data_IF_676460224675
#
_entry.id   IF_676460224675
#
_cell.length_a   1.000
_cell.length_b   1.000
_cell.length_c   1.000
_cell.angle_alpha   90.00
_cell.angle_beta   90.00
_cell.angle_gamma   90.00
#
_symmetry.space_group_name_H-M   'P 1'
#
loop_
_entity.id
_entity.type
_entity.pdbx_description
1 polymer ?
#
# COMPACT_ATOMS: atom_id res chain seq x y z
N UNK A 1 17.02 -16.06 4.59
CA UNK A 1 17.29 -14.71 3.94
C UNK A 1 17.36 -14.92 3.27
N UNK A 2 17.14 -13.96 2.36
CA UNK A 2 17.43 -13.64 0.68
C UNK A 2 18.20 -12.44 0.92
N UNK A 3 19.14 -12.27 0.57
CA UNK A 3 20.54 -11.55 0.41
C UNK A 3 19.99 -10.66 -1.09
N UNK A 4 19.92 -9.20 -0.73
CA UNK A 4 19.66 -8.33 -1.51
C UNK A 4 20.70 -7.48 -2.47
N UNK A 5 21.36 -8.08 -3.69
CA UNK A 5 22.44 -7.33 -4.16
C UNK A 5 22.63 -5.96 -4.07
N UNK A 6 23.80 -5.17 -4.04
CA UNK A 6 24.08 -4.23 -3.89
C UNK A 6 23.90 -3.18 -5.23
N UNK A 7 23.22 -2.48 -5.17
CA UNK A 7 22.40 -1.58 -6.48
C UNK A 7 22.03 -0.41 -6.28
N UNK A 8 22.52 0.29 -7.05
CA UNK A 8 22.55 2.23 -6.93
C UNK A 8 21.28 2.29 -6.54
N UNK A 9 20.40 1.67 -6.82
CA UNK A 9 18.80 2.11 -6.86
C UNK A 9 17.84 0.91 -5.96
N UNK A 10 17.27 0.97 -4.78
CA UNK A 10 16.36 -0.14 -4.63
C UNK A 10 15.11 0.53 -4.23
N UNK A 11 13.63 -0.01 -5.12
CA UNK A 11 12.90 0.37 -5.18
C UNK A 11 11.95 -0.64 -3.57
N UNK A 12 11.22 -0.14 -2.58
CA UNK A 12 10.74 -0.61 -1.84
C UNK A 12 9.12 -0.43 -1.98
N UNK A 13 8.50 -1.18 -1.81
CA UNK A 13 6.46 -1.12 -2.44
C UNK A 13 6.14 -1.96 -1.14
N UNK A 14 4.70 -1.27 -0.96
CA UNK A 14 3.95 -2.18 -0.16
C UNK A 14 2.90 -1.01 0.90
N UNK A 15 2.26 -1.49 1.85
CA UNK A 15 1.15 -1.14 2.66
C UNK A 15 2.39 -0.51 3.94
N UNK A 16 2.07 0.73 4.62
CA UNK A 16 2.46 0.93 5.70
C UNK A 16 4.01 1.49 5.79
N UNK A 17 4.67 2.01 4.47
CA UNK A 17 5.70 2.76 4.58
C UNK A 17 6.29 3.96 4.76
N UNK A 18 4.89 4.77 5.02
CA UNK A 18 4.87 5.97 5.42
C UNK A 18 4.86 6.39 7.16
N UNK A 19 5.77 5.45 7.80
CA UNK A 19 5.68 5.60 9.10
C UNK A 19 6.71 5.96 9.73
N UNK A 20 6.53 7.06 10.52
CA UNK A 20 7.74 8.17 11.00
C UNK A 20 9.25 7.13 11.44
N UNK A 21 9.01 6.03 11.92
CA UNK A 21 10.45 4.92 11.92
C UNK A 21 10.76 4.50 10.78
N UNK A 22 10.57 4.53 9.50
CA UNK A 22 10.95 4.26 8.18
C UNK A 22 11.22 5.61 7.46
N UNK A 23 10.43 6.45 7.54
CA UNK A 23 10.48 7.91 6.72
C UNK A 23 12.12 8.09 6.62
N UNK A 24 13.09 8.14 7.23
CA UNK A 24 14.52 8.14 7.54
C UNK A 24 15.38 7.46 6.74
N UNK A 25 14.62 6.36 6.00
CA UNK A 25 15.36 5.49 5.43
C UNK A 25 15.04 5.54 3.65
N UNK A 26 14.28 6.45 3.55
CA UNK A 26 13.52 6.94 2.43
C UNK A 26 14.38 7.88 1.31
N UNK A 27 15.47 8.04 0.40
CA UNK A 27 15.56 9.11 -0.04
C UNK A 27 14.55 9.67 -1.30
N UNK A 28 13.55 9.10 -1.41
CA UNK A 28 12.51 9.42 -2.32
C UNK A 28 11.00 8.79 -2.10
N UNK A 29 9.86 9.27 -1.92
CA UNK A 29 8.80 8.77 -1.88
C UNK A 29 7.19 8.67 -2.88
N UNK A 30 7.02 7.67 -3.03
CA UNK A 30 5.86 7.49 -4.24
C UNK A 30 4.12 7.25 -3.25
N UNK A 31 3.21 8.26 -3.48
CA UNK A 31 1.97 7.96 -3.01
C UNK A 31 1.51 7.34 -4.18
N UNK A 32 0.56 6.45 -4.39
CA UNK A 32 -0.09 5.94 -5.59
C UNK A 32 -1.74 5.57 -5.18
N UNK A 33 -2.25 6.83 -5.51
CA UNK A 33 -3.60 7.43 -4.62
C UNK A 33 -4.63 6.49 -5.70
N UNK A 34 -5.62 5.82 -4.81
CA UNK A 34 -6.92 5.49 -5.44
C UNK A 34 -8.32 5.51 -4.79
N UNK A 35 -9.13 5.21 -4.46
CA UNK A 35 -10.37 5.23 -3.83
C UNK A 35 -10.39 3.78 -3.51
N UNK A 36 -10.36 3.88 -1.91
CA UNK A 36 -10.47 2.94 -1.25
C UNK A 36 -11.39 2.19 -1.63
N UNK A 37 -12.35 2.17 -2.10
CA UNK A 37 -13.69 1.73 -2.39
C UNK A 37 -13.11 0.82 -4.04
N UNK A 38 -12.94 1.12 -4.46
CA UNK A 38 -12.29 0.42 -5.79
C UNK A 38 -10.91 -0.15 -5.98
N UNK A 39 -10.00 0.06 -4.69
CA UNK A 39 -8.86 -0.57 -4.23
C UNK A 39 -9.57 -1.89 -3.65
N UNK A 40 -10.70 -1.84 -3.06
CA UNK A 40 -11.10 -2.86 -1.97
C UNK A 40 -11.97 -4.01 -3.36
N UNK A 41 -12.65 -3.38 -4.16
CA UNK A 41 -13.19 -3.98 -5.03
C UNK A 41 -12.08 -4.29 -6.22
N UNK A 42 -11.06 -4.43 -6.31
CA UNK A 42 -10.22 -4.43 -7.36
C UNK A 42 -9.11 -6.14 -6.38
N UNK A 43 -8.96 -5.59 -5.38
CA UNK A 43 -8.65 -6.88 -4.47
C UNK A 43 -9.63 -8.30 -4.38
N UNK A 44 -10.28 -7.92 -3.65
CA UNK A 44 -11.50 -9.09 -4.18
C UNK A 44 -11.84 -9.81 -5.22
N UNK A 45 -11.55 -9.33 -6.18
CA UNK A 45 -11.67 -9.55 -7.25
C UNK A 45 -10.74 -10.54 -7.91
N UNK A 46 -9.41 -9.87 -7.74
CA UNK A 46 -8.51 -10.73 -8.05
C UNK A 46 -8.27 -11.97 -7.24
N UNK A 47 -8.27 -11.90 -6.17
CA UNK A 47 -7.98 -12.91 -4.75
C UNK A 47 -9.34 -14.19 -5.46
N UNK A 48 -10.65 -13.55 -5.69
CA UNK A 48 -11.33 -14.57 -6.03
C UNK A 48 -11.22 -15.26 -7.75
N UNK A 49 -10.62 -14.78 -8.45
CA UNK A 49 -10.81 -14.89 -10.14
C UNK A 49 -9.38 -15.38 -10.45
N UNK A 50 -8.59 -14.85 -9.69
CA UNK A 50 -7.05 -15.02 -10.24
C UNK A 50 -6.39 -16.03 -9.53
N UNK A 51 -6.92 -15.92 -7.90
CA UNK A 51 -5.95 -17.00 -7.03
C UNK A 51 -6.36 -17.87 -6.46
N UNK A 52 -8.70 -17.83 -6.83
CA UNK A 52 -9.38 -18.54 -6.42
C UNK A 52 -9.48 -19.09 -4.89
N UNK A 53 -9.60 -17.67 -4.43
CA UNK A 53 -8.95 -17.83 -2.81
C UNK A 53 -10.16 -16.72 -2.22
N UNK A 54 -11.25 -16.41 -2.40
CA UNK A 54 -12.17 -15.48 -1.67
C UNK A 54 -11.89 -15.05 -0.43
N UNK A 55 -11.74 -13.86 -0.05
CA UNK A 55 -11.10 -13.03 1.21
C UNK A 55 -12.10 -12.33 1.43
N UNK A 56 -13.37 -11.77 0.87
CA UNK A 56 -14.34 -10.61 0.56
C UNK A 56 -14.56 -10.55 2.69
N UNK A 57 -14.71 -11.69 3.67
CA UNK A 57 -15.01 -11.45 4.71
C UNK A 57 -13.60 -10.47 5.26
N UNK A 58 -12.28 -10.72 4.71
CA UNK A 58 -10.92 -9.84 5.52
C UNK A 58 -10.89 -8.63 4.70
N UNK A 59 -11.44 -8.43 3.49
CA UNK A 59 -11.51 -7.68 2.61
C UNK A 59 -12.57 -6.14 3.30
N UNK A 60 -13.55 -6.49 3.29
CA UNK A 60 -14.80 -5.88 4.26
C UNK A 60 -14.34 -5.97 5.71
N UNK A 61 -13.64 -6.88 6.76
CA UNK A 61 -13.45 -6.66 7.74
C UNK A 61 -12.15 -5.75 8.23
N UNK A 62 -11.30 -6.29 8.21
CA UNK A 62 -9.78 -6.54 8.64
C UNK A 62 -8.98 -5.17 7.88
N UNK A 63 -9.08 -5.59 6.51
CA UNK A 63 -8.06 -5.16 5.25
C UNK A 63 -8.59 -3.46 4.95
N UNK A 64 -9.72 -3.45 5.04
CA UNK A 64 -10.42 -2.09 4.26
C UNK A 64 -9.99 -1.27 5.79
N UNK A 65 -10.81 -1.80 7.31
CA UNK A 65 -10.38 -1.01 8.19
C UNK A 65 -8.76 -0.42 8.30
N UNK A 66 -8.10 -1.42 8.06
CA UNK A 66 -6.54 -0.95 8.75
C UNK A 66 -6.18 0.22 7.87
N UNK A 67 -6.31 0.03 6.33
CA UNK A 67 -6.69 0.97 5.17
C UNK A 67 -6.28 2.22 6.08
N UNK A 68 -8.17 2.69 6.65
CA UNK A 68 -8.21 3.72 6.88
C UNK A 68 -7.92 4.22 7.59
N UNK A 69 -7.88 3.10 8.72
CA UNK A 69 -6.36 3.69 10.40
C UNK A 69 -5.17 4.11 9.98
N UNK A 70 -4.81 2.99 8.78
CA UNK A 70 -3.92 3.95 8.36
C UNK A 70 -3.16 4.95 7.87
N UNK A 71 -4.00 5.48 6.78
CA UNK A 71 -4.19 6.59 5.33
C UNK A 71 -4.59 7.75 6.80
N UNK A 72 -5.40 7.64 7.83
CA UNK A 72 -5.96 8.63 8.79
C UNK A 72 -4.51 8.90 10.02
N UNK A 73 -4.03 8.32 9.91
CA UNK A 73 -2.70 8.74 11.09
C UNK A 73 -1.97 8.72 10.45
N UNK A 74 -1.09 8.35 9.57
CA UNK A 74 0.03 8.64 8.64
C UNK A 74 0.28 9.59 7.57
N UNK A 75 -1.28 10.22 7.19
CA UNK A 75 -1.66 10.94 6.17
C UNK A 75 -0.21 10.80 4.80
N UNK A 76 -0.04 9.70 4.50
CA UNK A 76 0.90 9.17 3.06
C UNK A 76 0.60 10.35 2.21
N UNK A 77 -0.63 10.51 1.70
CA UNK A 77 -0.81 12.01 0.70
C UNK A 77 -0.58 13.25 0.88
N UNK A 78 0.05 13.45 1.99
CA UNK A 78 0.18 14.76 2.19
C UNK A 78 2.18 15.08 2.75
N UNK A 79 2.45 13.67 2.45
CA UNK A 79 3.84 13.70 2.62
C UNK A 79 4.79 13.07 2.16
N UNK A 80 4.11 12.76 0.68
CA UNK A 80 4.87 11.97 0.06
C UNK A 80 5.23 13.16 -1.19
N UNK A 81 6.59 12.37 -1.52
CA UNK A 81 7.55 13.35 -2.44
C UNK A 81 6.88 13.81 -3.75
N UNK A 82 5.99 13.07 -4.34
CA UNK A 82 4.97 12.49 -5.35
C UNK A 82 3.71 12.11 -5.49
N UNK A 83 2.34 12.50 -5.89
CA UNK A 83 1.29 11.66 -5.61
C UNK A 83 0.82 11.07 -7.21
N UNK A 84 0.71 10.14 -7.50
CA UNK A 84 0.50 9.49 -8.60
C UNK A 84 -1.20 8.93 -8.65
N UNK A 85 -1.86 9.59 -9.55
CA UNK A 85 -3.24 9.17 -9.53
C UNK A 85 -3.55 7.80 -10.22
N UNK A 86 -4.44 6.41 -9.74
CA UNK A 86 -4.41 5.46 -10.02
C UNK A 86 -6.23 5.20 -10.09
N UNK A 87 -7.08 6.07 -10.58
CA UNK A 87 -8.37 5.64 -11.22
C UNK A 87 -8.38 5.16 -12.79
#
# INVERSE_FOLDING_TARGET
MREVPSTNTLIIEGVGLFRPELMKYFAYTIWVDCPLEEAVARGKKRDKDEHHNPQDELWDGIWKKNDIEYFDTYKPNEIADVIISNT
#
